data_IF_690931362002
#
_entry.id   IF_690931362002
#
_cell.length_a   1.000
_cell.length_b   1.000
_cell.length_c   1.000
_cell.angle_alpha   90.00
_cell.angle_beta   90.00
_cell.angle_gamma   90.00
#
_symmetry.space_group_name_H-M   'P 1'
#
loop_
_entity.id
_entity.type
_entity.pdbx_description
1 polymer ?
#
# COMPACT_ATOMS: atom_id res chain seq x y z
N UNK A 1 44.54 -9.34 26.15
CA UNK A 1 44.23 -9.21 24.76
C UNK A 1 44.66 -10.80 23.64
N UNK A 2 44.03 -11.83 23.97
CA UNK A 2 44.65 -12.71 22.81
C UNK A 2 44.65 -12.40 21.51
N UNK A 3 46.17 -12.19 20.67
CA UNK A 3 46.31 -12.04 19.28
C UNK A 3 45.14 -12.92 18.45
N UNK A 4 44.15 -11.77 17.94
CA UNK A 4 43.87 -12.20 16.04
C UNK A 4 44.79 -12.52 15.69
N UNK A 5 45.41 -13.65 15.68
CA UNK A 5 45.84 -14.53 14.79
C UNK A 5 45.52 -14.26 12.92
N UNK A 6 45.75 -13.04 12.50
CA UNK A 6 45.00 -13.33 11.27
C UNK A 6 46.16 -14.58 9.78
N UNK A 7 45.90 -15.39 9.76
CA UNK A 7 46.74 -15.95 9.16
C UNK A 7 47.85 -15.49 7.98
N UNK A 8 49.17 -15.73 7.73
CA UNK A 8 49.97 -15.26 6.99
C UNK A 8 49.22 -15.28 5.68
N UNK A 9 49.52 -13.46 4.81
CA UNK A 9 49.07 -13.33 4.38
C UNK A 9 49.72 -13.79 3.09
N UNK A 10 49.62 -14.63 2.21
CA UNK A 10 49.94 -15.59 0.77
C UNK A 10 49.30 -14.84 -0.33
N UNK A 11 50.19 -14.13 -1.21
CA UNK A 11 50.38 -13.79 -2.32
C UNK A 11 50.15 -14.65 -3.62
N UNK A 12 48.72 -14.91 -4.05
CA UNK A 12 48.31 -15.78 -4.71
C UNK A 12 47.65 -15.27 -6.03
N UNK A 13 47.82 -15.48 -7.13
CA UNK A 13 47.26 -15.18 -8.38
C UNK A 13 45.39 -15.35 -7.87
N UNK A 14 44.32 -15.11 -8.69
CA UNK A 14 42.93 -15.44 -8.30
C UNK A 14 43.06 -16.73 -8.99
N UNK A 15 42.24 -17.62 -8.30
CA UNK A 15 42.04 -19.25 -9.04
C UNK A 15 40.95 -18.71 -10.59
N UNK A 16 41.41 -18.00 -11.24
CA UNK A 16 40.42 -18.06 -12.74
C UNK A 16 40.35 -19.30 -12.85
N UNK A 17 40.70 -20.59 -13.02
CA UNK A 17 40.41 -21.42 -13.94
C UNK A 17 39.30 -21.92 -13.07
N UNK A 18 38.59 -22.41 -11.87
CA UNK A 18 37.90 -22.43 -10.86
C UNK A 18 36.75 -22.06 -10.99
N UNK A 19 36.26 -20.52 -11.07
CA UNK A 19 36.14 -19.70 -10.94
C UNK A 19 35.52 -18.00 -11.78
N UNK A 20 34.58 -17.77 -12.44
CA UNK A 20 33.91 -16.56 -13.10
C UNK A 20 34.22 -15.36 -12.09
N UNK A 21 34.82 -14.43 -12.27
CA UNK A 21 34.90 -13.55 -11.55
C UNK A 21 35.08 -12.19 -12.03
N UNK A 22 33.63 -11.32 -11.53
CA UNK A 22 33.43 -10.03 -12.07
C UNK A 22 35.03 -8.85 -11.59
N UNK A 23 35.93 -8.94 -11.93
CA UNK A 23 36.72 -7.74 -11.95
C UNK A 23 36.25 -6.09 -12.59
N UNK A 24 36.49 -5.50 -12.14
CA UNK A 24 36.46 -4.42 -12.62
C UNK A 24 38.13 -3.72 -13.14
N UNK A 25 38.43 -3.74 -14.45
CA UNK A 25 39.81 -3.64 -14.94
C UNK A 25 40.44 -1.92 -14.65
N UNK A 26 39.55 -1.31 -14.60
CA UNK A 26 39.74 -0.07 -13.91
C UNK A 26 40.58 0.17 -12.50
N UNK A 27 40.55 -0.95 -11.44
CA UNK A 27 41.40 -1.05 -10.37
C UNK A 27 42.62 -1.73 -10.35
N UNK A 28 43.65 -0.85 -9.44
CA UNK A 28 44.82 -0.98 -9.39
C UNK A 28 45.03 -1.89 -8.17
N UNK A 29 43.97 -2.47 -7.44
CA UNK A 29 44.26 -3.05 -6.26
C UNK A 29 42.52 -3.45 -5.29
N UNK A 30 42.68 -4.67 -5.42
CA UNK A 30 41.72 -5.15 -4.64
C UNK A 30 41.71 -6.45 -4.26
N UNK A 31 40.62 -7.10 -3.22
CA UNK A 31 40.58 -8.27 -1.96
C UNK A 31 39.41 -8.88 -2.67
N UNK A 32 39.86 -10.28 -3.10
CA UNK A 32 39.18 -11.44 -3.53
C UNK A 32 38.78 -12.46 -2.09
N UNK A 33 37.16 -12.38 -1.83
CA UNK A 33 37.15 -13.64 -0.90
C UNK A 33 36.43 -14.66 -1.10
N UNK A 34 36.62 -15.79 -1.34
CA UNK A 34 35.95 -17.09 -1.54
C UNK A 34 35.88 -17.64 -0.32
N UNK A 35 34.16 -18.08 -0.53
CA UNK A 35 33.55 -18.75 0.07
C UNK A 35 33.58 -20.48 -0.40
N UNK A 36 34.35 -21.19 -0.78
CA UNK A 36 33.70 -22.06 -1.59
C UNK A 36 33.12 -23.70 -1.11
N UNK A 37 32.59 -23.15 -0.11
CA UNK A 37 32.09 -24.32 1.07
C UNK A 37 30.99 -23.55 2.26
N UNK A 38 29.87 -23.40 1.96
CA UNK A 38 28.64 -22.93 2.46
C UNK A 38 27.89 -24.22 3.15
N UNK A 39 28.14 -24.01 4.58
CA UNK A 39 27.83 -25.47 5.85
C UNK A 39 26.32 -24.93 5.56
N UNK A 40 25.16 -26.30 5.15
CA UNK A 40 23.79 -25.30 5.91
C UNK A 40 23.34 -24.40 6.01
N UNK A 41 23.56 -23.68 4.50
CA UNK A 41 22.75 -22.05 4.18
C UNK A 41 21.40 -22.13 4.58
N UNK A 42 20.63 -21.31 5.01
CA UNK A 42 19.67 -20.60 5.38
C UNK A 42 18.62 -21.04 4.16
N UNK A 43 18.97 -20.46 2.75
CA UNK A 43 18.20 -20.56 1.63
C UNK A 43 19.05 -21.86 0.69
N UNK A 44 18.62 -22.69 0.68
CA UNK A 44 19.33 -24.50 0.07
C UNK A 44 19.38 -23.83 -1.37
N UNK A 45 18.68 -22.99 -1.69
CA UNK A 45 18.41 -22.88 -3.41
C UNK A 45 19.27 -21.54 -3.92
N UNK A 46 20.33 -21.74 -4.67
CA UNK A 46 21.22 -21.00 -5.25
C UNK A 46 20.38 -19.50 -5.82
N UNK A 47 18.95 -19.45 -6.58
CA UNK A 47 18.33 -18.79 -6.71
C UNK A 47 17.70 -17.63 -5.49
N UNK A 48 17.36 -18.56 -4.57
CA UNK A 48 16.62 -17.76 -3.34
C UNK A 48 17.37 -17.05 -2.43
N UNK A 49 18.79 -17.45 -2.59
CA UNK A 49 20.04 -16.57 -1.92
C UNK A 49 20.61 -16.34 -2.85
N UNK A 50 20.38 -15.52 -3.97
CA UNK A 50 20.86 -14.87 -5.11
C UNK A 50 19.45 -13.39 -4.84
N UNK A 51 18.71 -14.00 -4.77
CA UNK A 51 17.40 -12.82 -4.38
C UNK A 51 17.24 -12.12 -2.96
N UNK A 52 17.40 -13.25 -1.94
CA UNK A 52 17.74 -12.63 -0.38
C UNK A 52 18.75 -11.85 -0.38
N UNK A 53 20.32 -11.74 -1.05
CA UNK A 53 21.39 -11.15 -1.69
C UNK A 53 21.07 -9.74 -1.70
N UNK A 54 20.40 -9.50 -2.86
CA UNK A 54 19.90 -8.34 -3.79
C UNK A 54 18.78 -7.79 -2.72
N UNK A 55 17.69 -8.30 -2.57
CA UNK A 55 17.07 -7.39 -1.49
C UNK A 55 17.83 -7.10 -0.17
N UNK A 56 18.57 -7.94 0.37
CA UNK A 56 19.10 -7.54 1.70
C UNK A 56 19.67 -5.94 1.19
N UNK A 57 21.15 -5.98 0.35
CA UNK A 57 21.85 -5.30 -0.20
C UNK A 57 21.45 -4.26 -0.56
N UNK A 58 20.48 -4.11 -1.88
CA UNK A 58 19.59 -3.00 -1.94
C UNK A 58 19.16 -1.99 -1.46
N UNK A 59 18.63 -2.59 0.28
CA UNK A 59 18.11 -2.12 1.07
C UNK A 59 19.47 -1.46 2.12
N UNK A 60 20.27 -2.44 2.78
CA UNK A 60 20.74 -2.56 3.74
C UNK A 60 21.89 -1.46 3.51
N UNK A 61 22.17 -1.00 2.44
CA UNK A 61 23.83 -0.83 2.04
C UNK A 61 23.20 0.29 0.92
N UNK A 62 21.69 0.91 1.24
CA UNK A 62 21.29 2.10 0.06
C UNK A 62 21.96 3.06 0.08
N UNK A 63 22.26 3.80 1.28
CA UNK A 63 22.99 4.93 1.63
C UNK A 63 24.24 5.30 0.77
N UNK A 64 24.99 3.76 1.31
CA UNK A 64 26.63 3.41 -0.14
C UNK A 64 26.04 3.30 -1.23
N UNK A 65 25.46 2.60 -1.95
CA UNK A 65 24.83 2.98 -2.91
C UNK A 65 24.35 4.26 -3.90
N UNK A 66 23.77 5.07 -3.46
CA UNK A 66 23.38 6.46 -3.33
C UNK A 66 24.78 7.35 -3.67
N UNK A 67 25.59 6.75 -2.68
CA UNK A 67 26.86 7.52 -2.86
C UNK A 67 27.61 7.58 -3.66
N UNK A 68 27.08 6.31 -5.02
CA UNK A 68 28.15 6.07 -6.10
C UNK A 68 28.29 5.00 -5.93
N UNK A 69 28.47 4.14 -4.76
CA UNK A 69 29.23 2.89 -4.99
C UNK A 69 28.16 1.98 -5.96
N UNK A 70 28.68 1.20 -6.70
CA UNK A 70 28.13 -0.41 -7.54
C UNK A 70 29.02 -1.21 -6.43
N UNK A 71 28.10 -2.07 -6.76
CA UNK A 71 27.39 -3.77 -6.29
C UNK A 71 26.98 -4.53 -7.40
N UNK A 72 27.49 -5.68 -7.91
CA UNK A 72 27.40 -6.43 -8.68
C UNK A 72 26.66 -7.48 -8.29
N UNK A 73 25.49 -8.45 -8.76
CA UNK A 73 25.65 -9.69 -7.76
C UNK A 73 25.08 -10.79 -9.58
N UNK A 74 25.91 -11.38 -9.77
CA UNK A 74 26.14 -12.34 -11.06
C UNK A 74 26.20 -11.34 -12.11
N UNK A 75 27.00 -9.86 -12.45
CA UNK A 75 27.23 -9.33 -13.07
C UNK A 75 26.06 -8.03 -13.49
N UNK A 76 24.86 -8.37 -12.46
CA UNK A 76 23.73 -7.46 -12.40
C UNK A 76 24.07 -6.87 -11.38
N UNK A 77 23.71 -5.44 -12.11
CA UNK A 77 24.04 -3.93 -11.18
C UNK A 77 22.42 -4.08 -9.95
N UNK A 78 23.07 -4.07 -8.73
CA UNK A 78 22.12 -4.07 -7.43
C UNK A 78 21.27 -2.40 -7.40
N UNK A 79 19.99 -2.66 -7.57
CA UNK A 79 19.11 -0.79 -7.52
C UNK A 79 19.54 -0.99 -6.36
N UNK A 80 18.63 0.10 -5.98
CA UNK A 80 18.78 1.45 -4.41
C UNK A 80 17.34 1.19 -4.24
N UNK A 81 16.87 0.16 -3.41
CA UNK A 81 16.03 -0.07 -2.56
C UNK A 81 15.61 0.96 -1.10
N UNK A 82 14.80 2.38 -1.34
CA UNK A 82 14.72 2.88 -0.22
C UNK A 82 13.57 3.15 0.23
N UNK A 83 12.82 2.19 1.20
CA UNK A 83 11.78 2.17 1.71
C UNK A 83 10.98 3.42 2.49
N UNK A 84 11.90 4.63 3.05
CA UNK A 84 11.72 5.85 3.17
C UNK A 84 11.29 6.95 1.84
N UNK A 85 11.75 6.69 0.96
CA UNK A 85 11.54 7.45 -0.61
C UNK A 85 12.39 8.54 -0.68
N UNK A 86 13.42 8.70 -0.03
CA UNK A 86 14.35 10.16 -0.06
C UNK A 86 15.51 10.07 -1.21
N UNK A 87 15.80 8.73 -1.41
CA UNK A 87 17.12 8.69 -2.26
C UNK A 87 16.50 9.03 -3.90
N UNK A 88 17.49 10.06 -4.44
CA UNK A 88 16.73 10.21 -5.97
C UNK A 88 16.32 9.22 -7.12
N UNK A 89 17.92 8.22 -6.49
CA UNK A 89 17.88 6.88 -7.75
C UNK A 89 17.14 5.75 -7.02
N UNK A 90 16.44 5.45 -5.83
CA UNK A 90 16.01 4.82 -5.45
C UNK A 90 14.38 4.19 -6.93
N UNK A 91 14.08 2.93 -6.14
CA UNK A 91 13.39 2.48 -7.53
C UNK A 91 11.86 2.98 -6.92
N UNK A 92 11.47 3.64 -6.11
CA UNK A 92 10.52 3.77 -5.38
C UNK A 92 10.60 5.28 -5.95
N UNK A 93 11.74 6.12 -5.74
CA UNK A 93 11.55 7.52 -6.32
C UNK A 93 11.01 7.41 -8.14
N UNK A 94 12.35 6.74 -8.76
CA UNK A 94 11.82 6.62 -10.41
C UNK A 94 10.29 6.17 -10.53
N UNK A 95 9.43 5.26 -9.75
CA UNK A 95 7.81 4.57 -9.68
C UNK A 95 7.32 5.76 -9.78
N UNK A 96 7.37 6.64 -8.21
CA UNK A 96 6.42 7.94 -8.14
C UNK A 96 6.65 9.10 -8.82
N UNK A 97 7.81 9.13 -9.12
CA UNK A 97 8.27 10.66 -9.77
C UNK A 97 8.38 11.55 -8.80
N UNK A 98 8.45 11.01 -7.29
CA UNK A 98 8.45 12.30 -6.12
C UNK A 98 8.81 11.49 -4.44
N UNK A 99 9.67 12.53 -4.03
CA UNK A 99 9.87 11.54 -2.59
C UNK A 99 8.85 12.04 -1.64
N UNK A 100 9.12 11.44 -0.61
CA UNK A 100 8.52 11.55 0.84
C UNK A 100 8.99 13.00 1.10
N UNK A 101 8.02 14.09 2.14
CA UNK A 101 8.01 14.87 2.39
C UNK A 101 8.60 15.04 3.88
N UNK A 102 9.56 15.43 4.03
CA UNK A 102 10.25 15.93 5.11
C UNK A 102 9.26 16.53 6.61
N UNK A 103 8.58 15.66 7.27
CA UNK A 103 7.62 16.13 8.49
C UNK A 103 8.28 17.02 9.68
N UNK A 104 8.73 18.26 9.32
CA UNK A 104 8.92 19.30 10.31
C UNK A 104 11.05 19.29 10.01
N UNK A 105 11.42 19.69 10.87
CA UNK A 105 12.64 19.69 11.63
C UNK A 105 13.28 18.36 12.22
N UNK A 106 14.69 18.16 11.81
CA UNK A 106 15.15 16.76 12.10
C UNK A 106 15.43 17.00 13.55
N UNK A 107 14.71 15.88 14.93
CA UNK A 107 15.29 16.22 15.89
C UNK A 107 16.69 15.60 16.06
N UNK A 108 17.43 16.21 16.76
CA UNK A 108 19.20 16.28 17.10
C UNK A 108 18.97 16.06 18.58
N UNK A 109 20.00 14.73 18.86
CA UNK A 109 20.47 14.37 20.36
C UNK A 109 21.61 14.64 20.71
N UNK A 110 22.51 15.32 21.06
CA UNK A 110 23.79 15.34 21.12
C UNK A 110 24.16 14.83 22.64
N UNK A 111 25.39 14.09 22.45
CA UNK A 111 25.89 13.73 23.72
C UNK A 111 27.36 13.52 23.70
N UNK A 112 27.38 15.11 24.37
CA UNK A 112 28.89 15.73 24.70
C UNK A 112 29.68 14.63 25.72
N UNK A 113 28.87 14.25 26.93
CA UNK A 113 29.83 13.52 27.37
C UNK A 113 30.62 11.96 26.89
N UNK A 114 29.94 11.62 25.84
CA UNK A 114 30.35 10.10 25.21
C UNK A 114 32.12 10.37 24.25
N UNK A 115 33.10 10.01 25.15
CA UNK A 115 34.20 10.10 23.82
C UNK A 115 34.36 9.77 22.60
N UNK A 116 34.84 10.69 21.87
CA UNK A 116 34.72 10.40 20.48
C UNK A 116 36.42 11.30 19.81
N UNK A 117 36.40 10.96 18.33
CA UNK A 117 37.55 11.30 17.57
C UNK A 117 37.23 12.46 17.18
N UNK A 118 36.25 13.38 17.00
CA UNK A 118 36.09 14.62 16.41
C UNK A 118 35.89 15.35 17.52
N UNK A 119 35.62 17.11 16.62
CA UNK A 119 35.51 17.88 17.31
C UNK A 119 34.51 18.22 17.78
N UNK A 120 33.29 17.57 17.00
CA UNK A 120 31.53 17.81 17.11
C UNK A 120 31.31 16.35 17.88
N UNK A 121 30.37 16.68 19.10
CA UNK A 121 29.59 15.43 19.90
C UNK A 121 29.10 14.53 18.57
N UNK A 122 28.99 13.38 19.27
CA UNK A 122 28.27 12.38 18.84
C UNK A 122 26.96 12.83 18.96
N UNK A 123 26.02 12.81 17.89
CA UNK A 123 24.56 12.74 18.44
C UNK A 123 23.71 12.15 17.52
N UNK A 124 22.46 11.23 17.60
CA UNK A 124 21.42 11.17 17.38
C UNK A 124 20.74 11.86 16.50
N UNK A 125 20.29 11.42 15.13
CA UNK A 125 19.39 12.37 14.35
C UNK A 125 17.93 11.68 13.48
N UNK A 126 16.90 11.79 14.51
CA UNK A 126 15.62 11.72 14.12
C UNK A 126 14.81 12.29 12.74
N UNK A 127 14.73 11.78 11.60
CA UNK A 127 13.71 12.56 10.58
C UNK A 127 12.73 11.44 10.52
N UNK A 128 11.51 12.47 10.55
CA UNK A 128 10.53 11.76 10.26
C UNK A 128 9.73 11.91 8.38
N UNK A 129 8.98 10.88 7.95
CA UNK A 129 8.43 11.17 6.67
C UNK A 129 7.32 11.29 6.28
N UNK A 130 6.50 11.73 5.85
CA UNK A 130 5.19 11.51 5.27
C UNK A 130 5.10 11.11 3.43
N UNK A 131 5.03 9.62 3.49
CA UNK A 131 5.38 9.43 1.82
C UNK A 131 4.19 9.65 0.77
N UNK A 132 5.24 10.26 -0.14
CA UNK A 132 3.87 10.59 -1.37
C UNK A 132 2.17 10.20 -1.39
N UNK A 133 1.43 10.52 -0.57
CA UNK A 133 0.28 9.66 -0.83
C UNK A 133 -0.79 9.81 -1.80
N UNK A 134 -0.57 10.91 -2.69
CA UNK A 134 -1.15 11.21 -3.69
C UNK A 134 -0.97 10.41 -5.24
N UNK A 135 0.53 10.48 -5.50
CA UNK A 135 1.47 9.79 -6.49
C UNK A 135 0.95 8.30 -6.14
N UNK A 136 1.10 7.39 -4.96
CA UNK A 136 1.50 6.46 -4.48
C UNK A 136 -0.59 5.66 -5.01
N UNK A 137 -1.46 6.64 -4.48
CA UNK A 137 -2.91 6.21 -4.83
C UNK A 137 -3.30 6.29 -6.40
N UNK A 138 -2.61 7.39 -6.62
CA UNK A 138 -2.90 7.77 -8.09
C UNK A 138 -2.27 6.40 -9.16
N UNK A 139 -1.03 6.10 -8.98
CA UNK A 139 -0.58 4.91 -9.49
C UNK A 139 -0.82 3.59 -8.90
N UNK A 140 -1.82 3.32 -8.08
CA UNK A 140 -1.76 2.03 -7.49
C UNK A 140 -0.52 1.78 -7.40
N UNK A 141 0.37 2.30 -6.65
CA UNK A 141 1.47 1.66 -6.20
C UNK A 141 1.60 0.86 -4.82
N UNK A 142 0.65 0.64 -4.01
CA UNK A 142 0.40 0.51 -2.65
C UNK A 142 1.32 -1.24 -2.27
N UNK A 143 0.63 -1.76 -3.18
CA UNK A 143 1.18 -3.44 -3.47
C UNK A 143 2.57 -3.35 -3.64
N UNK A 144 2.99 -2.31 -4.61
CA UNK A 144 4.42 -2.72 -5.43
C UNK A 144 5.39 -1.81 -4.35
N UNK A 145 4.98 -0.93 -3.65
CA UNK A 145 5.66 -0.28 -2.41
C UNK A 145 5.38 -0.76 -1.10
N UNK A 146 4.59 -2.08 -0.92
CA UNK A 146 4.41 -2.71 0.37
C UNK A 146 3.71 -1.40 1.33
N UNK A 147 3.03 -0.84 1.04
CA UNK A 147 2.68 -0.21 2.01
C UNK A 147 1.92 -0.78 3.12
N UNK A 148 1.75 -0.61 4.14
CA UNK A 148 1.06 -1.35 5.64
C UNK A 148 1.86 -1.72 7.19
N UNK A 149 1.56 -1.95 7.74
CA UNK A 149 1.59 -1.93 8.67
C UNK A 149 3.66 -2.48 9.27
N UNK A 150 3.53 -3.53 8.26
CA UNK A 150 4.92 -4.13 8.64
C UNK A 150 5.92 -3.27 8.25
N UNK A 151 6.14 -2.35 7.46
CA UNK A 151 6.81 -1.02 6.84
C UNK A 151 6.99 0.19 7.69
N UNK A 152 6.17 -0.11 8.17
CA UNK A 152 5.67 1.87 9.17
C UNK A 152 6.76 1.87 9.82
N UNK A 153 7.35 2.95 10.54
CA UNK A 153 8.31 2.88 11.92
C UNK A 153 9.80 3.13 11.35
N UNK A 154 10.58 3.24 12.13
CA UNK A 154 11.88 3.69 12.13
C UNK A 154 12.94 2.83 11.49
N UNK A 155 13.59 3.06 10.72
CA UNK A 155 14.43 2.86 9.88
C UNK A 155 16.11 3.21 10.52
N UNK A 156 16.61 2.21 11.52
CA UNK A 156 17.83 2.58 11.89
C UNK A 156 19.22 2.46 10.59
N UNK A 157 20.21 3.68 11.08
CA UNK A 157 21.28 3.53 10.18
C UNK A 157 22.17 3.90 11.32
N UNK A 158 23.06 3.11 10.78
CA UNK A 158 24.33 3.39 11.75
C UNK A 158 25.70 3.63 11.05
N UNK A 159 26.28 4.57 10.88
CA UNK A 159 28.01 4.83 10.07
C UNK A 159 27.16 3.99 8.40
N UNK A 160 26.41 4.65 7.89
CA UNK A 160 25.65 4.72 6.93
C UNK A 160 24.63 3.65 5.91
N UNK A 161 24.89 2.54 7.37
CA UNK A 161 23.99 1.88 7.17
C UNK A 161 23.06 1.01 7.85
N UNK A 162 22.08 0.61 7.09
CA UNK A 162 20.77 -0.07 7.69
C UNK A 162 21.06 -0.92 9.02
N UNK A 163 20.35 -1.06 10.00
CA UNK A 163 20.82 -2.23 10.95
C UNK A 163 19.24 -2.78 11.24
N UNK A 164 18.25 -1.58 11.33
CA UNK A 164 17.20 -2.08 11.84
C UNK A 164 15.93 -1.34 10.89
N UNK A 165 14.72 -2.23 10.91
CA UNK A 165 13.59 -2.02 9.30
C UNK A 165 12.74 -1.66 10.30
N UNK A 166 11.94 -0.62 9.70
CA UNK A 166 10.15 -0.66 10.42
C UNK A 166 10.23 -0.74 11.91
N UNK A 167 10.61 -0.67 12.57
CA UNK A 167 10.43 -1.04 14.06
C UNK A 167 9.71 0.07 14.89
N UNK A 168 9.20 -0.32 15.64
CA UNK A 168 8.46 0.85 16.47
C UNK A 168 8.60 1.09 17.44
N UNK A 169 9.96 0.72 17.90
CA UNK A 169 10.96 1.07 19.22
C UNK A 169 10.01 1.53 20.37
N UNK A 170 8.79 0.81 20.54
CA UNK A 170 7.96 1.21 21.57
C UNK A 170 7.50 2.56 21.71
N UNK A 171 7.80 3.19 20.93
CA UNK A 171 7.52 4.50 21.08
C UNK A 171 5.97 5.32 20.18
N UNK A 172 5.81 4.41 19.72
CA UNK A 172 4.56 4.43 18.96
C UNK A 172 3.48 2.77 18.95
N UNK A 173 2.31 3.22 18.44
CA UNK A 173 1.47 1.91 18.04
C UNK A 173 1.45 1.55 17.03
N UNK A 174 1.77 0.70 15.86
CA UNK A 174 1.28 0.31 14.70
C UNK A 174 0.08 0.61 14.44
N UNK A 175 -0.19 1.41 13.53
CA UNK A 175 -1.88 1.39 13.23
C UNK A 175 -1.90 1.89 11.36
N UNK A 176 -3.04 1.39 10.98
CA UNK A 176 -3.45 1.48 9.37
C UNK A 176 -3.11 3.27 9.24
N UNK A 177 -3.62 3.75 10.12
CA UNK A 177 -3.47 5.47 9.57
C UNK A 177 -2.31 5.95 9.73
N UNK A 178 -0.98 5.28 9.83
CA UNK A 178 0.50 5.18 9.99
C UNK A 178 0.82 4.29 8.48
N UNK A 179 0.65 4.06 7.58
CA UNK A 179 0.76 3.42 7.00
C UNK A 179 1.62 3.80 6.34
N UNK A 180 1.35 5.67 5.89
CA UNK A 180 2.40 6.24 5.26
C UNK A 180 3.62 6.77 5.59
N UNK A 181 3.49 6.66 7.15
CA UNK A 181 4.80 7.62 7.89
C UNK A 181 6.21 6.43 7.46
N UNK A 182 7.14 6.83 7.61
CA UNK A 182 8.45 6.05 8.24
C UNK A 182 9.56 7.36 8.87
N UNK A 183 10.51 6.83 9.23
CA UNK A 183 11.08 7.34 9.80
C UNK A 183 12.59 7.28 9.98
N UNK A 184 13.78 8.01 9.74
CA UNK A 184 15.18 7.44 9.66
C UNK A 184 15.86 7.87 11.46
N UNK A 185 16.42 6.80 11.67
CA UNK A 185 17.39 7.26 12.95
C UNK A 185 18.67 6.94 12.41
N UNK A 186 19.51 7.94 12.67
CA UNK A 186 21.35 8.04 12.21
C UNK A 186 21.78 7.96 13.81
N UNK A 187 22.59 7.25 13.60
CA UNK A 187 23.31 7.76 14.87
C UNK A 187 24.77 7.25 14.98
N UNK A 188 26.42 7.42 15.07
CA UNK A 188 27.41 6.85 14.76
C UNK A 188 28.00 5.28 15.66
N UNK A 189 29.05 5.24 15.63
CA UNK A 189 29.30 4.09 16.24
C UNK A 189 29.38 3.91 17.67
N UNK A 190 30.01 5.33 18.07
CA UNK A 190 30.25 6.23 19.79
C UNK A 190 28.95 5.32 20.49
N UNK A 191 27.71 5.89 19.72
CA UNK A 191 26.47 5.23 20.50
C UNK A 191 25.80 4.26 20.62
N UNK A 192 26.55 3.01 20.07
CA UNK A 192 26.22 1.82 20.04
C UNK A 192 25.55 0.67 21.35
N UNK A 193 26.08 1.75 22.61
CA UNK A 193 25.44 1.48 23.46
C UNK A 193 23.74 1.73 23.79
N UNK A 194 23.58 2.48 23.52
CA UNK A 194 22.12 3.51 23.23
C UNK A 194 21.35 2.56 22.66
N UNK A 195 21.90 2.13 21.78
CA UNK A 195 20.41 1.43 21.22
C UNK A 195 20.75 -0.41 21.62
N UNK A 196 21.65 -0.53 22.03
CA UNK A 196 22.00 -2.45 22.47
C UNK A 196 22.50 -2.94 21.20
N UNK A 197 22.99 -2.62 20.52
CA UNK A 197 23.98 -2.92 19.45
C UNK A 197 24.37 -4.73 20.22
N UNK A 198 23.85 -5.21 19.71
CA UNK A 198 24.89 -6.32 20.07
C UNK A 198 25.81 -6.79 18.82
N UNK A 199 26.86 -7.81 19.11
CA UNK A 199 27.97 -8.22 18.08
C UNK A 199 27.40 -8.90 17.00
N UNK A 200 26.10 -9.65 16.84
CA UNK A 200 25.46 -9.52 15.73
C UNK A 200 24.72 -9.08 15.15
N UNK A 201 24.61 -7.77 15.65
CA UNK A 201 23.63 -6.57 14.94
C UNK A 201 21.88 -6.87 14.68
N UNK A 202 20.92 -7.98 15.55
CA UNK A 202 19.95 -8.14 15.29
C UNK A 202 18.91 -8.22 16.59
N UNK A 203 19.20 -7.20 17.57
CA UNK A 203 18.50 -7.24 18.40
C UNK A 203 18.44 -5.59 18.71
N UNK A 204 17.72 -4.67 19.11
CA UNK A 204 17.88 -3.05 19.67
C UNK A 204 16.92 -3.35 20.18
N UNK A 205 17.71 -2.56 21.18
CA UNK A 205 16.84 -1.71 22.54
C UNK A 205 16.98 -0.57 22.92
N UNK A 206 16.50 0.65 22.58
CA UNK A 206 16.81 1.86 23.45
C UNK A 206 17.28 1.65 24.46
N UNK A 207 18.16 2.46 25.47
CA UNK A 207 18.26 2.63 26.71
C UNK A 207 17.23 3.74 27.08
N UNK A 208 16.84 3.55 28.47
CA UNK A 208 15.99 4.53 28.67
C UNK A 208 15.86 5.64 28.98
N UNK A 209 16.67 6.70 29.05
CA UNK A 209 17.06 7.96 29.03
C UNK A 209 16.87 8.29 27.35
N UNK A 210 17.65 7.73 26.40
CA UNK A 210 17.09 8.18 25.28
C UNK A 210 15.21 7.68 24.64
N UNK A 211 14.78 6.88 25.30
CA UNK A 211 13.90 6.14 24.72
C UNK A 211 12.97 7.42 25.47
N UNK A 212 13.12 8.36 26.46
CA UNK A 212 11.86 9.17 27.20
C UNK A 212 12.04 10.21 26.55
N UNK A 213 13.74 10.46 26.43
CA UNK A 213 13.81 12.37 25.39
C UNK A 213 12.86 11.66 24.22
N UNK A 214 13.05 10.55 23.49
CA UNK A 214 12.31 10.36 22.18
C UNK A 214 10.82 10.26 22.04
N UNK A 215 10.24 9.77 22.75
CA UNK A 215 8.86 9.74 23.27
C UNK A 215 8.24 11.01 23.86
N UNK A 216 9.33 12.26 24.51
CA UNK A 216 8.53 13.10 24.83
C UNK A 216 8.71 14.29 23.37
N UNK A 217 9.89 14.20 22.69
CA UNK A 217 9.77 14.76 21.48
C UNK A 217 8.87 14.34 20.43
N UNK A 218 8.75 13.06 19.91
CA UNK A 218 7.95 12.39 19.24
C UNK A 218 6.36 12.66 19.35
N UNK A 219 5.97 12.05 20.27
CA UNK A 219 4.45 12.11 20.94
C UNK A 219 3.44 12.29 19.77
N UNK A 220 3.69 14.01 20.27
CA UNK A 220 3.00 15.03 19.72
C UNK A 220 3.05 15.06 18.38
N UNK A 221 4.27 14.66 17.34
CA UNK A 221 4.10 14.59 15.85
C UNK A 221 3.38 13.07 15.36
N UNK A 222 3.52 12.18 15.71
CA UNK A 222 2.73 11.52 15.60
C UNK A 222 1.29 11.82 15.83
N UNK A 223 0.60 12.04 16.62
CA UNK A 223 -0.99 12.62 16.80
C UNK A 223 -0.93 13.20 15.42
N UNK A 224 -0.21 14.32 15.04
CA UNK A 224 -0.97 15.45 13.99
C UNK A 224 -0.01 14.44 12.28
N UNK A 225 0.48 13.35 12.09
CA UNK A 225 0.78 12.60 11.29
C UNK A 225 -0.08 12.12 10.76
N UNK A 226 -1.14 10.96 11.92
CA UNK A 226 -2.24 10.45 11.95
C UNK A 226 -3.60 11.37 11.09
N UNK A 227 -3.57 12.47 11.70
CA UNK A 227 -4.48 13.39 11.55
C UNK A 227 -4.42 13.52 9.95
N UNK A 228 -3.30 13.89 9.19
CA UNK A 228 -2.96 14.65 8.16
C UNK A 228 -2.84 13.33 6.89
N UNK A 229 -2.13 12.05 7.69
CA UNK A 229 -2.25 10.80 6.34
C UNK A 229 -3.78 10.51 6.36
N UNK A 230 -4.29 10.41 7.18
CA UNK A 230 -5.41 10.02 7.14
C UNK A 230 -6.77 11.06 6.67
N UNK A 231 -6.81 12.21 6.57
CA UNK A 231 -6.83 13.19 5.70
C UNK A 231 -6.71 13.09 4.06
N UNK A 232 -5.44 13.20 4.03
CA UNK A 232 -4.88 13.70 2.19
C UNK A 232 -4.76 12.03 2.08
N UNK A 233 -5.02 11.16 2.80
CA UNK A 233 -5.47 9.47 1.89
C UNK A 233 -6.75 9.85 1.83
N UNK A 234 -7.52 10.44 2.47
CA UNK A 234 -9.20 10.53 2.61
C UNK A 234 -9.20 11.43 1.17
N UNK A 235 -8.91 12.24 1.25
CA UNK A 235 -8.80 13.56 -0.26
C UNK A 235 -8.33 12.84 -1.69
N UNK A 236 -6.95 12.44 -1.37
CA UNK A 236 -6.34 11.58 -2.77
C UNK A 236 -7.63 9.87 -3.19
N UNK A 237 -7.99 9.47 -2.59
CA UNK A 237 -8.92 8.45 -2.40
C UNK A 237 -10.11 9.13 -3.10
N UNK A 238 -10.53 10.10 -2.79
CA UNK A 238 -11.97 11.17 -3.03
C UNK A 238 -11.44 11.50 -4.42
N UNK A 239 -10.53 12.34 -4.56
CA UNK A 239 -9.91 12.93 -6.02
C UNK A 239 -9.85 11.67 -7.27
N UNK A 240 -9.50 10.44 -6.86
CA UNK A 240 -8.91 9.43 -7.46
C UNK A 240 -10.18 8.47 -7.72
N UNK A 241 -11.17 8.45 -6.88
CA UNK A 241 -12.47 7.64 -6.75
C UNK A 241 -13.14 7.94 -7.62
N UNK A 242 -13.17 9.58 -8.31
CA UNK A 242 -13.91 9.74 -9.80
C UNK A 242 -12.85 9.20 -10.85
N UNK A 243 -11.90 8.30 -10.60
CA UNK A 243 -10.82 8.15 -11.47
C UNK A 243 -10.87 6.88 -11.04
N UNK A 244 -11.90 5.46 -10.77
CA UNK A 244 -11.89 4.05 -10.43
C UNK A 244 -11.95 4.00 -11.61
N UNK A 245 -11.24 3.85 -12.84
CA UNK A 245 -11.88 3.81 -14.74
C UNK A 245 -12.05 2.47 -14.03
N UNK A 246 -13.24 2.36 -15.09
CA UNK A 246 -13.46 0.19 -15.28
C UNK A 246 -14.50 0.05 -14.02
N UNK A 247 -15.00 -1.35 -14.23
CA UNK A 247 -15.95 -2.06 -13.26
C UNK A 247 -14.73 -2.26 -11.60
N UNK A 248 -15.63 -2.61 -10.80
CA UNK A 248 -15.14 -3.06 -9.53
C UNK A 248 -15.26 -4.39 -9.43
N UNK A 249 -14.36 -5.16 -8.87
CA UNK A 249 -13.91 -6.59 -8.54
C UNK A 249 -15.29 -7.37 -8.92
N UNK A 250 -16.52 -6.93 -7.85
CA UNK A 250 -17.82 -7.14 -8.01
C UNK A 250 -18.57 -6.52 -9.08
N UNK A 251 -18.36 -5.79 -9.93
CA UNK A 251 -19.16 -5.74 -11.26
C UNK A 251 -18.72 -6.87 -12.22
N UNK A 252 -17.40 -6.68 -12.33
CA UNK A 252 -17.24 -7.63 -13.35
C UNK A 252 -17.28 -9.50 -13.36
N UNK A 253 -17.30 -9.90 -11.98
CA UNK A 253 -17.78 -10.89 -11.18
C UNK A 253 -19.52 -11.25 -11.60
N UNK A 254 -20.31 -10.29 -11.45
CA UNK A 254 -21.63 -10.19 -12.28
C UNK A 254 -21.97 -10.17 -13.26
N UNK A 255 -21.03 -8.83 -13.97
CA UNK A 255 -21.38 -8.61 -15.18
C UNK A 255 -20.98 -10.11 -16.15
N UNK A 256 -19.74 -10.77 -15.92
CA UNK A 256 -19.33 -11.48 -16.54
C UNK A 256 -20.17 -13.10 -16.38
N UNK A 257 -21.13 -12.95 -15.05
CA UNK A 257 -21.99 -14.38 -14.48
C UNK A 257 -23.39 -13.96 -15.44
N UNK A 258 -23.52 -12.83 -15.52
CA UNK A 258 -24.92 -12.22 -15.97
C UNK A 258 -25.53 -13.67 -16.88
N UNK A 259 -25.14 -13.97 -17.94
CA UNK A 259 -25.18 -14.77 -19.26
C UNK A 259 -25.57 -16.04 -18.63
N UNK A 260 -25.43 -16.59 -17.39
CA UNK A 260 -25.99 -17.90 -17.00
C UNK A 260 -27.30 -17.59 -15.77
N UNK A 261 -27.57 -16.42 -15.67
CA UNK A 261 -28.72 -16.49 -14.50
C UNK A 261 -29.73 -15.97 -15.23
N UNK A 262 -30.90 -15.96 -15.20
CA UNK A 262 -32.17 -15.80 -15.53
C UNK A 262 -32.13 -14.33 -16.43
N UNK A 263 -32.82 -14.70 -17.13
CA UNK A 263 -33.33 -12.85 -18.49
C UNK A 263 -33.66 -11.99 -17.84
N UNK A 264 -32.96 -11.15 -18.15
CA UNK A 264 -34.07 -9.47 -17.67
C UNK A 264 -35.13 -9.58 -18.10
N UNK A 265 -36.33 -9.32 -17.53
CA UNK A 265 -37.71 -8.89 -18.01
C UNK A 265 -38.03 -7.55 -18.05
N UNK A 266 -36.78 -6.70 -17.84
CA UNK A 266 -36.52 -5.21 -17.98
C UNK A 266 -36.79 -5.07 -19.87
N UNK A 267 -37.62 -4.26 -20.57
CA UNK A 267 -37.12 -4.09 -21.87
C UNK A 267 -36.64 -2.75 -22.15
N UNK A 268 -35.57 -2.50 -22.40
CA UNK A 268 -34.80 -1.28 -22.41
C UNK A 268 -35.22 -0.35 -23.31
N UNK A 269 -35.49 1.34 -23.68
CA UNK A 269 -35.46 2.06 -24.50
C UNK A 269 -34.36 1.60 -25.79
N UNK A 270 -34.43 1.17 -27.02
CA UNK A 270 -33.37 1.22 -28.19
C UNK A 270 -32.86 2.83 -28.32
N UNK A 271 -33.29 3.81 -27.76
CA UNK A 271 -32.56 4.50 -28.18
C UNK A 271 -31.84 4.99 -26.73
N UNK A 272 -32.08 4.99 -25.70
CA UNK A 272 -30.68 4.62 -24.36
C UNK A 272 -30.09 3.83 -24.78
N UNK A 273 -30.40 2.42 -24.91
CA UNK A 273 -29.14 1.44 -25.33
C UNK A 273 -27.81 1.71 -26.63
N UNK A 274 -28.60 3.07 -27.77
CA UNK A 274 -27.88 3.12 -28.72
C UNK A 274 -27.02 4.40 -28.61
N UNK A 275 -27.71 5.59 -27.19
CA UNK A 275 -26.99 6.63 -26.67
C UNK A 275 -25.38 5.87 -26.00
N UNK A 276 -25.51 4.71 -25.08
CA UNK A 276 -24.89 4.00 -24.67
C UNK A 276 -23.62 3.64 -25.33
N UNK A 277 -23.94 3.01 -26.31
CA UNK A 277 -22.97 2.56 -26.98
C UNK A 277 -22.47 3.34 -27.79
N UNK A 278 -23.22 4.75 -28.52
CA UNK A 278 -22.05 6.04 -29.17
C UNK A 278 -20.91 6.22 -27.97
N UNK A 279 -21.61 6.49 -26.66
CA UNK A 279 -20.59 7.10 -25.98
C UNK A 279 -19.51 6.04 -25.36
N UNK A 280 -19.88 5.19 -25.41
CA UNK A 280 -18.81 3.76 -25.33
C UNK A 280 -17.64 3.29 -26.31
N UNK A 281 -18.05 4.04 -28.01
CA UNK A 281 -17.53 3.95 -28.70
C UNK A 281 -16.79 5.37 -28.81
N UNK A 282 -16.74 6.13 -28.28
CA UNK A 282 -16.25 8.00 -28.32
C UNK A 282 -14.84 7.72 -27.14
N UNK A 283 -15.74 7.00 -26.33
CA UNK A 283 -14.71 6.93 -24.53
C UNK A 283 -13.61 5.93 -25.18
N UNK A 284 -13.62 4.72 -26.12
CA UNK A 284 -12.82 4.03 -26.54
C UNK A 284 -11.93 4.40 -27.50
N UNK A 285 -11.99 5.05 -28.35
CA UNK A 285 -11.17 6.04 -29.63
C UNK A 285 -10.48 6.83 -28.76
N UNK A 286 -10.89 7.39 -27.56
CA UNK A 286 -9.90 8.44 -26.90
C UNK A 286 -9.22 7.57 -25.82
N UNK A 287 -9.20 6.55 -25.38
CA UNK A 287 -8.64 5.84 -24.51
C UNK A 287 -7.24 5.62 -24.86
N UNK A 288 -6.62 5.42 -25.86
CA UNK A 288 -5.08 5.28 -26.31
C UNK A 288 -4.58 7.02 -25.56
N UNK A 289 -5.14 8.20 -25.95
CA UNK A 289 -4.58 9.45 -25.50
C UNK A 289 -4.60 9.79 -24.08
N UNK A 290 -5.23 8.86 -23.40
CA UNK A 290 -5.32 8.77 -22.19
C UNK A 290 -4.08 8.81 -21.03
N UNK A 291 -3.34 9.71 -21.01
CA UNK A 291 -1.73 9.59 -19.97
C UNK A 291 -2.28 9.85 -18.89
N UNK A 292 -3.24 9.70 -18.54
CA UNK A 292 -3.74 10.28 -16.64
C UNK A 292 -3.90 8.79 -16.35
N UNK A 293 -4.07 7.21 -17.13
CA UNK A 293 -4.29 6.05 -16.40
C UNK A 293 -3.08 5.30 -17.04
N UNK A 294 -2.91 4.07 -15.95
CA UNK A 294 -2.15 3.20 -16.62
C UNK A 294 -2.86 2.61 -17.32
N UNK A 295 -1.72 1.39 -18.07
CA UNK A 295 -2.04 0.41 -19.41
C UNK A 295 -3.18 -0.48 -18.75
N UNK A 296 -2.97 -1.03 -17.39
CA UNK A 296 -3.53 -1.75 -16.69
C UNK A 296 -5.30 -1.37 -16.66
N UNK A 297 -5.28 -0.07 -15.64
CA UNK A 297 -6.56 0.77 -15.91
C UNK A 297 -6.96 1.02 -17.40
N UNK A 298 -6.48 1.45 -18.37
CA UNK A 298 -6.77 1.22 -20.07
C UNK A 298 -6.94 -0.22 -20.24
N UNK A 299 -6.83 -0.97 -19.96
CA UNK A 299 -7.55 -2.69 -19.98
C UNK A 299 -8.11 -2.79 -19.19
N UNK A 300 -8.50 -2.36 -18.14
CA UNK A 300 -9.81 -2.74 -17.76
C UNK A 300 -10.83 -1.97 -18.28
N UNK A 301 -11.01 -0.80 -18.59
CA UNK A 301 -11.75 0.23 -19.10
C UNK A 301 -12.35 -0.38 -20.39
N UNK A 302 -11.60 -0.22 -21.55
CA UNK A 302 -11.37 -1.34 -22.79
C UNK A 302 -12.55 -2.49 -22.89
N UNK A 303 -11.99 -3.08 -21.32
CA UNK A 303 -13.23 -4.56 -21.22
C UNK A 303 -14.15 -4.03 -20.60
N UNK A 304 -14.38 -2.73 -20.00
CA UNK A 304 -15.68 -2.11 -19.70
C UNK A 304 -16.72 -1.91 -20.84
N UNK A 305 -15.56 -0.80 -21.85
CA UNK A 305 -16.74 -0.35 -22.83
C UNK A 305 -16.56 -1.44 -23.67
N UNK A 306 -16.25 -2.51 -24.69
CA UNK A 306 -16.72 -3.17 -25.03
C UNK A 306 -17.74 -4.09 -24.92
N UNK A 307 -17.88 -4.37 -23.52
CA UNK A 307 -18.85 -5.18 -22.43
C UNK A 307 -20.28 -4.07 -23.46
N UNK A 308 -20.58 -2.92 -22.77
CA UNK A 308 -21.47 -2.03 -23.57
C UNK A 308 -21.91 -2.17 -24.84
N UNK A 309 -20.67 -2.03 -25.95
CA UNK A 309 -20.71 -2.17 -27.11
C UNK A 309 -21.35 -3.73 -27.60
N UNK A 310 -20.85 -4.65 -26.88
CA UNK A 310 -21.54 -5.63 -27.32
C UNK A 310 -23.10 -5.78 -26.66
N UNK A 311 -23.37 -4.85 -26.47
CA UNK A 311 -25.01 -4.95 -26.02
C UNK A 311 -25.11 -5.75 -24.62
N UNK A 312 -24.51 -6.22 -24.15
CA UNK A 312 -24.54 -7.10 -22.79
C UNK A 312 -25.26 -6.60 -21.55
N UNK A 313 -26.09 -6.85 -21.01
CA UNK A 313 -26.47 -6.74 -20.03
C UNK A 313 -25.63 -6.55 -18.44
N UNK A 314 -25.11 -5.48 -18.00
CA UNK A 314 -24.23 -4.88 -16.57
C UNK A 314 -24.49 -4.74 -15.77
N UNK A 315 -23.99 -4.38 -14.75
CA UNK A 315 -23.68 -4.04 -13.41
C UNK A 315 -23.50 -3.24 -13.19
N UNK A 316 -23.45 -1.89 -12.23
CA UNK A 316 -22.78 -0.94 -11.48
C UNK A 316 -23.38 -0.28 -10.55
N UNK A 317 -22.48 -0.23 -9.59
CA UNK A 317 -22.74 0.58 -8.25
C UNK A 317 -22.54 1.83 -8.19
N UNK A 318 -23.34 2.93 -8.01
CA UNK A 318 -23.26 4.14 -8.06
C UNK A 318 -23.34 4.89 -6.44
N UNK A 319 -22.60 5.34 -6.21
CA UNK A 319 -22.95 5.97 -4.78
C UNK A 319 -23.48 7.51 -4.95
N UNK A 320 -24.67 7.57 -4.78
CA UNK A 320 -25.37 8.84 -4.96
C UNK A 320 -26.60 8.86 -3.94
N UNK A 321 -27.62 9.92 -3.57
CA UNK A 321 -28.51 9.48 -2.96
C UNK A 321 -29.92 9.39 -3.84
N UNK A 322 -30.51 8.16 -3.31
CA UNK A 322 -31.82 7.60 -4.66
C UNK A 322 -32.49 8.87 -4.23
N UNK A 323 -33.75 8.46 -5.16
CA UNK A 323 -35.02 9.41 -4.57
C UNK A 323 -35.94 9.42 -3.71
N UNK A 324 -36.05 7.44 -3.47
CA UNK A 324 -36.75 6.90 -2.68
C UNK A 324 -36.06 7.72 -0.89
N UNK A 325 -35.37 7.52 -0.70
CA UNK A 325 -34.26 8.06 0.36
C UNK A 325 -33.71 6.72 1.37
N UNK A 326 -34.44 5.54 0.65
CA UNK A 326 -33.90 4.47 0.82
C UNK A 326 -32.01 4.47 1.04
N UNK A 327 -31.84 3.29 1.30
CA UNK A 327 -30.51 2.96 2.19
C UNK A 327 -29.89 2.59 0.64
N UNK A 328 -30.21 1.77 -0.14
CA UNK A 328 -29.97 1.55 -1.40
C UNK A 328 -31.26 1.61 -2.21
N UNK A 329 -31.36 1.83 -3.34
CA UNK A 329 -32.30 1.26 -4.82
C UNK A 329 -31.59 0.85 -5.64
N UNK A 330 -32.67 0.43 -6.69
CA UNK A 330 -32.40 -0.56 -8.21
C UNK A 330 -32.84 0.77 -8.94
N UNK A 331 -31.93 0.61 -10.06
CA UNK A 331 -32.07 1.78 -11.37
C UNK A 331 -31.72 0.92 -12.60
N UNK A 332 -32.69 0.91 -13.83
CA UNK A 332 -32.11 0.18 -15.02
C UNK A 332 -32.04 1.87 -16.14
N UNK A 333 -30.85 1.70 -16.64
CA UNK A 333 -30.66 2.73 -17.69
C UNK A 333 -29.62 2.01 -18.83
N UNK A 334 -30.98 1.63 -20.65
CA UNK A 334 -30.14 0.89 -21.11
C UNK A 334 -30.25 -0.04 -21.09
N UNK A 335 -29.25 -1.35 -21.32
CA UNK A 335 -28.79 -2.37 -20.89
C UNK A 335 -28.20 -2.59 -19.26
N UNK A 336 -27.90 -1.38 -18.61
CA UNK A 336 -26.94 -1.50 -17.08
C UNK A 336 -28.38 -1.69 -15.91
N UNK A 337 -27.87 -2.40 -15.20
CA UNK A 337 -28.57 -2.73 -14.11
C UNK A 337 -28.02 -1.90 -12.61
N UNK A 338 -27.93 -0.58 -12.36
CA UNK A 338 -27.45 -0.09 -11.49
C UNK A 338 -28.25 0.13 -9.88
N UNK A 339 -26.85 -0.17 -9.17
CA UNK A 339 -27.44 -0.01 -7.55
C UNK A 339 -26.99 1.22 -6.78
N UNK A 340 -27.66 1.91 -6.46
CA UNK A 340 -27.60 3.41 -6.05
C UNK A 340 -27.57 3.31 -4.34
N UNK A 341 -26.43 3.49 -4.19
CA UNK A 341 -26.08 3.34 -2.29
C UNK A 341 -26.07 4.67 -1.93
N UNK A 342 -27.16 5.22 -1.12
CA UNK A 342 -27.53 6.14 -0.59
C UNK A 342 -26.72 6.67 0.36
N UNK A 343 -25.35 8.02 0.15
CA UNK A 343 -24.67 8.17 0.88
C UNK A 343 -25.27 9.19 2.07
N UNK A 344 -26.23 9.06 1.91
CA UNK A 344 -26.49 10.56 3.19
C UNK A 344 -27.68 9.26 4.30
N UNK A 345 -27.49 7.82 4.17
CA UNK A 345 -28.30 7.07 5.06
C UNK A 345 -27.06 6.44 6.19
N UNK A 346 -27.44 6.23 7.36
CA UNK A 346 -26.37 5.63 8.05
C UNK A 346 -25.31 4.49 7.90
N UNK A 347 -26.28 3.39 7.10
CA UNK A 347 -25.93 2.50 6.84
C UNK A 347 -24.49 2.51 5.51
N UNK A 348 -24.46 4.00 5.03
CA UNK A 348 -23.54 4.43 3.72
C UNK A 348 -22.43 4.80 5.15
N UNK A 349 -22.98 6.06 6.38
CA UNK A 349 -21.72 6.15 7.18
C UNK A 349 -21.47 5.71 7.96
N UNK A 350 -21.99 4.53 8.51
CA UNK A 350 -21.32 3.59 9.86
C UNK A 350 -20.68 2.27 9.06
N UNK A 351 -21.31 1.99 8.31
CA UNK A 351 -20.44 0.14 7.31
C UNK A 351 -19.76 0.50 6.11
N UNK A 352 -20.83 1.21 5.17
CA UNK A 352 -20.65 0.63 3.77
C UNK A 352 -19.04 1.60 3.17
N UNK A 353 -19.19 2.67 3.82
CA UNK A 353 -17.90 4.02 3.28
C UNK A 353 -16.40 3.17 4.20
N UNK A 354 -16.40 2.57 5.54
CA UNK A 354 -15.45 1.60 6.23
C UNK A 354 -15.42 0.56 5.40
N UNK A 355 -15.99 0.08 4.50
CA UNK A 355 -15.38 -1.16 4.02
C UNK A 355 -14.27 -0.98 2.99
N UNK A 356 -13.67 0.20 2.55
CA UNK A 356 -12.78 0.67 2.09
C UNK A 356 -11.26 0.85 2.30
N UNK A 357 -11.47 0.69 3.90
CA UNK A 357 -10.78 1.22 5.04
C UNK A 357 -9.86 0.65 5.31
N UNK A 358 -10.62 -0.95 5.71
CA UNK A 358 -10.06 -2.12 6.69
C UNK A 358 -11.45 -2.07 8.00
N UNK A 359 -11.48 -3.38 8.57
CA UNK A 359 -12.04 -3.37 9.60
C UNK A 359 -11.28 -3.87 10.61
N UNK A 360 -11.07 -2.77 11.73
CA UNK A 360 -10.27 -2.71 13.11
C UNK A 360 -10.83 -4.31 13.68
N UNK A 361 -9.76 -5.19 13.99
CA UNK A 361 -10.26 -6.43 14.33
C UNK A 361 -10.79 -7.35 13.79
N UNK A 362 -10.80 -7.33 12.65
CA UNK A 362 -10.99 -8.67 12.12
C UNK A 362 -10.35 -9.64 11.90
N UNK A 363 -10.65 -10.84 11.97
CA UNK A 363 -9.74 -12.24 11.31
C UNK A 363 -8.52 -11.88 10.28
N UNK A 364 -7.65 -12.58 10.54
CA UNK A 364 -6.72 -12.65 9.62
C UNK A 364 -6.78 -13.32 8.03
N UNK A 365 -7.82 -13.80 7.85
CA UNK A 365 -8.16 -14.66 6.61
C UNK A 365 -9.33 -13.95 6.17
N UNK A 366 -10.21 -12.31 6.66
CA UNK A 366 -10.75 -11.92 6.16
C UNK A 366 -10.82 -10.89 5.58
N UNK A 367 -10.09 -10.07 4.77
CA UNK A 367 -9.63 -8.87 4.25
C UNK A 367 -11.22 -8.14 3.97
N UNK A 368 -10.80 -6.51 4.59
CA UNK A 368 -12.16 -5.66 4.36
C UNK A 368 -12.46 -5.41 2.82
N UNK A 369 -11.74 -5.60 2.23
CA UNK A 369 -11.89 -5.44 0.68
C UNK A 369 -12.33 -6.70 -0.06
N UNK A 370 -12.56 -8.13 0.63
CA UNK A 370 -13.10 -9.08 0.31
C UNK A 370 -14.55 -9.11 0.93
N UNK A 371 -14.81 -8.32 2.36
CA UNK A 371 -16.27 -8.04 2.80
C UNK A 371 -16.74 -6.94 1.71
N UNK A 372 -16.25 -5.78 1.46
CA UNK A 372 -17.00 -5.60 0.24
C UNK A 372 -17.54 -5.84 -0.76
N UNK A 373 -16.63 -6.47 -1.24
CA UNK A 373 -16.73 -7.50 -2.82
C UNK A 373 -17.93 -8.07 -2.18
N UNK A 374 -17.86 -8.75 -1.30
CA UNK A 374 -19.57 -9.97 -1.03
C UNK A 374 -20.49 -8.75 -0.56
N UNK A 375 -20.32 -7.70 -0.15
CA UNK A 375 -21.36 -7.09 0.32
C UNK A 375 -21.92 -6.69 -1.18
N UNK A 376 -21.11 -6.29 -2.03
CA UNK A 376 -21.43 -5.40 -3.27
C UNK A 376 -22.24 -6.69 -4.04
N UNK A 377 -21.68 -7.69 -4.12
CA UNK A 377 -22.48 -9.37 -4.50
C UNK A 377 -23.97 -9.20 -4.28
N UNK A 378 -23.98 -9.06 -3.11
CA UNK A 378 -25.24 -9.26 -2.43
C UNK A 378 -26.66 -7.95 -2.89
N UNK A 379 -25.81 -7.43 -2.87
CA UNK A 379 -26.51 -5.62 -3.25
C UNK A 379 -27.17 -5.80 -4.77
N UNK A 380 -26.45 -6.13 -5.43
CA UNK A 380 -26.58 -6.85 -7.01
C UNK A 380 -27.26 -8.12 -7.25
N UNK A 381 -27.20 -9.05 -6.25
CA UNK A 381 -28.02 -10.06 -6.79
C UNK A 381 -29.42 -9.71 -6.54
N UNK A 382 -29.75 -8.68 -5.02
CA UNK A 382 -31.39 -8.20 -5.26
C UNK A 382 -31.23 -7.18 -6.24
N UNK A 383 -30.70 -6.76 -6.89
CA UNK A 383 -30.87 -6.39 -7.74
C UNK A 383 -31.21 -7.24 -9.06
N UNK A 384 -30.80 -8.37 -9.37
CA UNK A 384 -31.30 -8.68 -10.70
C UNK A 384 -32.43 -9.80 -9.78
N UNK A 385 -32.49 -10.03 -8.50
CA UNK A 385 -34.02 -10.96 -8.10
C UNK A 385 -35.12 -9.74 -8.72
N UNK A 386 -34.91 -8.78 -8.86
CA UNK A 386 -35.89 -7.58 -9.51
C UNK A 386 -35.97 -7.51 -10.81
N UNK A 387 -34.94 -7.45 -11.54
CA UNK A 387 -34.77 -7.63 -12.57
C UNK A 387 -35.46 -8.37 -13.40
N UNK A 388 -35.66 -9.55 -12.81
CA UNK A 388 -35.81 -11.21 -13.31
C UNK A 388 -37.07 -11.00 -13.21
N UNK A 389 -38.43 -9.93 -12.20
CA UNK A 389 -39.51 -9.90 -11.87
C UNK A 389 -39.82 -8.33 -12.40
N UNK A 390 -39.01 -7.90 -12.91
CA UNK A 390 -39.38 -6.12 -13.29
C UNK A 390 -40.78 -6.07 -13.85
N UNK A 391 -41.49 -6.76 -15.29
CA UNK A 391 -42.90 -6.39 -15.49
C UNK A 391 -43.87 -7.17 -14.35
N UNK A 392 -43.36 -7.79 -13.26
CA UNK A 392 -44.43 -7.88 -11.92
C UNK A 392 -44.43 -7.18 -11.17
N UNK A 393 -45.53 -6.15 -11.40
CA UNK A 393 -46.31 -5.10 -10.71
C UNK A 393 -45.90 -5.53 -9.11
N UNK A 394 -46.61 -6.57 -8.98
CA UNK A 394 -46.92 -6.99 -6.99
C UNK A 394 -45.50 -7.90 -6.75
N UNK A 395 -44.46 -8.07 -7.66
CA UNK A 395 -43.26 -8.13 -7.23
C UNK A 395 -42.32 -6.95 -6.72
N UNK A 396 -42.48 -6.18 -7.84
CA UNK A 396 -42.32 -4.69 -7.99
C UNK A 396 -42.41 -4.23 -6.47
N UNK A 397 -43.71 -3.68 -6.15
CA UNK A 397 -44.22 -3.28 -5.11
C UNK A 397 -43.15 -3.91 -3.38
N UNK A 398 -42.97 -5.52 -4.03
CA UNK A 398 -42.87 -6.37 -2.67
C UNK A 398 -41.51 -5.82 -2.49
N UNK A 399 -40.24 -5.35 -3.66
CA UNK A 399 -38.99 -5.25 -3.12
C UNK A 399 -39.18 -3.55 -2.82
N UNK A 400 -40.10 -2.99 -3.45
CA UNK A 400 -40.14 -1.37 -3.07
C UNK A 400 -40.30 -1.34 -1.47
N UNK A 401 -41.07 -1.74 -0.87
CA UNK A 401 -41.81 -2.29 0.64
C UNK A 401 -40.47 -2.92 1.35
N UNK A 402 -39.81 -3.59 1.25
CA UNK A 402 -38.75 -4.52 1.35
C UNK A 402 -37.68 -3.29 1.64
N UNK A 403 -37.15 -2.46 0.87
CA UNK A 403 -36.19 -1.65 0.70
C UNK A 403 -36.75 -0.69 1.71
N UNK A 404 -38.09 -0.40 1.60
CA UNK A 404 -38.55 0.66 2.75
C UNK A 404 -38.18 0.30 4.16
N UNK A 405 -38.45 -0.93 4.35
CA UNK A 405 -38.66 -1.51 6.33
C UNK A 405 -37.29 -1.96 6.09
N UNK A 406 -35.90 -2.32 5.26
CA UNK A 406 -35.04 -2.59 5.70
C UNK A 406 -34.14 -1.41 6.01
N UNK A 407 -34.75 -0.17 5.18
CA UNK A 407 -33.94 1.49 5.41
C UNK A 407 -34.17 1.43 7.54
N UNK A 408 -35.88 1.69 7.97
CA UNK A 408 -36.05 1.84 8.81
C UNK A 408 -35.72 1.22 9.81
N UNK A 409 -35.77 -0.31 9.83
CA UNK A 409 -34.95 -1.17 10.63
C UNK A 409 -33.88 -0.88 10.80
N UNK A 410 -33.13 -0.55 9.43
CA UNK A 410 -31.66 -0.54 10.25
C UNK A 410 -31.62 0.79 11.25
N UNK A 411 -32.34 1.59 10.93
CA UNK A 411 -32.15 3.28 11.56
C UNK A 411 -32.51 2.75 13.03
N UNK A 412 -33.69 1.97 12.97
CA UNK A 412 -33.97 1.62 14.39
C UNK A 412 -32.90 1.17 15.55
N UNK A 413 -32.35 -0.02 14.72
CA UNK A 413 -31.62 -0.74 15.31
C UNK A 413 -30.26 0.05 15.74
N UNK A 414 -29.85 0.74 15.05
CA UNK A 414 -28.72 1.72 15.06
C UNK A 414 -28.82 2.72 16.28
N UNK A 415 -30.33 3.24 16.43
CA UNK A 415 -30.50 4.04 17.46
C UNK A 415 -31.15 3.23 18.84
N UNK A 416 -31.09 2.13 18.83
CA UNK A 416 -31.23 1.86 19.93
C UNK A 416 -29.93 1.40 20.63
N UNK A 417 -28.69 1.53 19.65
CA UNK A 417 -27.20 0.95 20.03
C UNK A 417 -26.97 2.23 20.81
N UNK A 418 -26.93 3.42 20.82
CA UNK A 418 -26.57 4.29 21.75
C UNK A 418 -27.08 4.98 22.86
N UNK A 419 -28.13 3.98 23.03
CA UNK A 419 -28.84 3.75 24.47
C UNK A 419 -27.84 2.90 25.40
N UNK A 420 -27.13 2.32 24.94
CA UNK A 420 -26.47 0.86 25.86
C UNK A 420 -24.80 1.76 25.83
N UNK A 421 -24.56 2.55 25.91
CA UNK A 421 -23.32 3.27 25.55
C UNK A 421 -23.27 4.67 26.57
N UNK A 422 -23.57 4.44 28.01
CA UNK A 422 -23.04 5.31 28.79
C UNK A 422 -23.02 4.61 30.10
N UNK A 423 -21.85 4.86 31.34
CA UNK A 423 -21.18 4.20 31.47
C UNK A 423 -21.89 2.96 32.82
#
# INVERSE_FOLDING_TARGET
MDDVLIPDEQQRQPPSKDFDFHLDEQTESGTIILIPHLRSPDRKRPDSLVEYIENNVSQVQREILADGREIYLNDELVQVHDPTIRIDNSEEVNLLGEKSENWGDPFVFEFPEVEHKGSEPPKVTVELFKLPIDEIIRRNAEDKLEIGQQKQGFYIVRENREIGSALSLSLFTKHNDLNYFRARIHFPSELDHLFGVQTNKSRFSLDNELRSQLEEALAPQFRQLRDTISSERQSAITRYREKNVGQTQAEKTASNRNSVLPRSSYDPDESEVQEQIDEAERQLEKLSDRDDLTDEQKSQLEDELTQIIDGDQFFKINIEPPRSGNFYDVMWFGKEIRVLINPNHLFYEKFYKHLDNGIDGSDPELDATDVKKYVDLLLMSMAKAEDVSYQNERIKKFYERQRRHWTSFIQEFYEGDDEFIEP
#
